data_IF_912379337536
#
_entry.id   IF_912379337536
#
_cell.length_a   1.000
_cell.length_b   1.000
_cell.length_c   1.000
_cell.angle_alpha   90.00
_cell.angle_beta   90.00
_cell.angle_gamma   90.00
#
_symmetry.space_group_name_H-M   'P 1'
#
loop_
_entity.id
_entity.type
_entity.pdbx_description
1 polymer ?
#
# COMPACT_ATOMS: atom_id res chain seq x y z
N UNK A 1 24.74 15.92 9.55
CA UNK A 1 23.39 16.13 10.22
C UNK A 1 22.36 14.80 10.19
N UNK A 2 21.91 15.01 11.00
CA UNK A 2 21.01 13.96 11.59
C UNK A 2 20.18 13.69 10.41
N UNK A 3 19.55 12.26 10.27
CA UNK A 3 18.77 12.14 9.01
C UNK A 3 18.94 10.92 8.92
N UNK A 4 17.72 9.80 8.17
CA UNK A 4 17.67 8.65 7.83
C UNK A 4 18.64 8.64 6.21
N UNK A 5 19.76 7.90 5.73
CA UNK A 5 20.04 7.26 4.73
C UNK A 5 19.24 6.81 3.77
N UNK A 6 18.82 6.78 2.46
CA UNK A 6 18.77 6.09 1.35
C UNK A 6 19.19 4.63 1.29
N UNK A 7 18.19 3.92 1.17
CA UNK A 7 17.90 2.95 0.84
C UNK A 7 17.59 2.08 -0.60
N UNK A 8 18.03 1.23 -1.04
CA UNK A 8 17.87 0.80 -2.95
C UNK A 8 17.08 -0.69 -2.15
N UNK A 9 15.71 -1.22 -3.12
CA UNK A 9 15.58 -2.39 -2.23
C UNK A 9 14.81 -3.34 -3.52
N UNK A 10 14.20 -4.11 -3.40
CA UNK A 10 13.41 -4.66 -4.50
C UNK A 10 12.32 -5.07 -4.39
N UNK A 11 11.19 -4.87 -4.80
CA UNK A 11 10.04 -5.46 -4.48
C UNK A 11 8.86 -5.47 -5.88
N UNK A 12 8.47 -7.05 -5.73
CA UNK A 12 7.54 -7.49 -6.66
C UNK A 12 6.66 -6.55 -7.55
N UNK A 13 5.97 -6.67 -8.58
CA UNK A 13 4.97 -5.73 -9.05
C UNK A 13 3.95 -6.33 -8.17
N UNK A 14 3.43 -7.30 -7.59
CA UNK A 14 2.33 -7.66 -6.76
C UNK A 14 2.65 -6.94 -5.41
N UNK A 15 3.61 -6.48 -4.89
CA UNK A 15 4.02 -5.75 -4.09
C UNK A 15 3.95 -4.71 -3.78
N UNK A 16 4.29 -4.08 -4.82
CA UNK A 16 4.06 -2.38 -4.95
C UNK A 16 2.47 -2.24 -5.43
N UNK A 17 1.84 -3.31 -6.22
CA UNK A 17 0.22 -3.16 -6.07
C UNK A 17 -0.72 -3.44 -4.45
N UNK A 18 -0.34 -4.11 -3.99
CA UNK A 18 -0.35 -3.97 -2.50
C UNK A 18 -0.16 -2.80 -1.94
N UNK A 19 1.33 -2.64 -1.80
CA UNK A 19 1.76 -0.76 -1.27
C UNK A 19 0.46 0.08 -1.67
N UNK A 20 0.32 0.51 -2.36
CA UNK A 20 -0.85 1.16 -3.44
C UNK A 20 -2.10 1.11 -2.62
N UNK A 21 -2.50 -0.33 -2.28
CA UNK A 21 -3.87 -0.76 -1.68
C UNK A 21 -3.61 -0.25 -0.49
N UNK A 22 -2.59 -0.53 -0.09
CA UNK A 22 -2.61 -0.18 2.03
C UNK A 22 -2.86 1.57 2.04
N UNK A 23 -2.10 2.18 1.38
CA UNK A 23 -2.07 3.59 0.91
C UNK A 23 -3.66 3.99 0.52
N UNK A 24 -4.29 3.46 -0.26
CA UNK A 24 -5.37 3.68 -0.42
C UNK A 24 -6.67 3.33 0.70
N UNK A 25 -6.37 2.02 1.42
CA UNK A 25 -7.37 1.63 2.38
C UNK A 25 -6.82 1.89 3.63
N UNK A 26 -5.90 2.32 3.91
CA UNK A 26 -5.27 2.41 5.33
C UNK A 26 -5.08 3.66 5.70
N UNK A 27 -4.85 4.69 5.22
CA UNK A 27 -3.70 6.44 5.28
C UNK A 27 -5.03 7.25 5.48
N UNK A 28 -6.63 6.74 5.58
CA UNK A 28 -7.34 7.30 5.85
C UNK A 28 -7.48 7.09 7.52
N UNK A 29 -7.16 6.09 7.95
CA UNK A 29 -7.15 5.63 9.35
C UNK A 29 -5.86 5.88 10.37
N UNK A 30 -4.67 5.92 9.28
CA UNK A 30 -3.19 6.11 10.00
C UNK A 30 -2.13 6.58 8.75
N UNK A 31 -2.15 7.84 9.48
CA UNK A 31 -1.61 8.99 8.08
C UNK A 31 -0.13 8.90 8.00
N UNK A 32 0.73 7.93 8.64
CA UNK A 32 1.94 7.03 8.36
C UNK A 32 2.18 6.29 7.23
N UNK A 33 0.67 5.27 7.20
CA UNK A 33 0.99 4.84 6.07
C UNK A 33 0.83 4.81 4.51
N UNK A 34 0.52 6.50 4.52
CA UNK A 34 0.48 7.27 3.17
C UNK A 34 1.72 7.54 2.73
N UNK A 35 1.69 7.09 1.24
CA UNK A 35 2.77 7.18 0.20
C UNK A 35 2.68 7.92 -0.70
N UNK A 36 4.38 8.22 -0.60
CA UNK A 36 4.17 9.60 -1.44
C UNK A 36 5.36 9.29 -2.51
N UNK A 37 4.60 8.57 -3.78
CA UNK A 37 5.42 7.91 -4.95
C UNK A 37 5.64 8.59 -5.99
N UNK A 38 7.25 8.55 -6.31
CA UNK A 38 7.41 8.75 -7.89
C UNK A 38 7.62 7.41 -8.49
N UNK A 39 7.11 7.79 -9.47
CA UNK A 39 7.49 6.80 -10.66
C UNK A 39 6.11 5.63 -10.57
N UNK A 40 5.29 5.45 -9.65
CA UNK A 40 4.42 4.69 -9.31
C UNK A 40 2.63 5.21 -9.42
N UNK A 41 2.25 5.51 -10.27
CA UNK A 41 1.16 5.58 -10.25
C UNK A 41 0.13 4.33 -10.56
N UNK A 42 -1.43 5.37 -9.57
CA UNK A 42 -2.59 4.48 -9.32
C UNK A 42 -3.60 5.01 -8.98
N UNK A 43 -4.83 4.17 -9.77
CA UNK A 43 -6.53 4.93 -9.62
C UNK A 43 -6.84 3.91 -8.32
N UNK A 44 -7.91 4.56 -7.75
CA UNK A 44 -8.45 4.21 -6.53
C UNK A 44 -9.93 4.52 -6.13
N UNK A 45 -11.15 3.73 -6.06
CA UNK A 45 -11.98 4.11 -5.54
C UNK A 45 -12.47 4.01 -4.36
N UNK A 46 -13.12 4.91 -3.26
CA UNK A 46 -13.08 5.01 -2.04
C UNK A 46 -14.29 4.23 -1.42
N UNK A 47 -14.97 3.90 -2.37
CA UNK A 47 -16.35 3.56 -1.63
C UNK A 47 -16.35 1.96 -2.42
N UNK A 48 -15.15 1.47 -2.46
CA UNK A 48 -14.66 -0.05 -2.49
C UNK A 48 -14.53 -0.64 -1.57
N UNK A 49 -14.68 -1.45 -1.22
CA UNK A 49 -14.19 -2.75 0.20
C UNK A 49 -12.92 -2.32 0.41
N UNK A 50 -12.29 -2.28 1.41
CA UNK A 50 -11.28 -1.81 1.90
C UNK A 50 -10.44 -3.19 1.80
N UNK A 51 -9.25 -3.31 1.31
CA UNK A 51 -8.12 -3.70 0.90
C UNK A 51 -8.32 -4.07 -0.65
N UNK A 52 -9.52 -3.73 -1.39
CA UNK A 52 -9.56 -3.62 -2.72
C UNK A 52 -10.00 -2.55 -3.37
N UNK A 53 -9.66 -1.32 -2.52
CA UNK A 53 -9.86 0.15 -3.40
C UNK A 53 -9.36 0.57 -4.61
N UNK A 54 -8.48 0.17 -4.77
CA UNK A 54 -7.25 0.47 -6.17
C UNK A 54 -7.54 -0.37 -7.01
N UNK A 55 -8.07 0.26 -8.31
CA UNK A 55 -8.33 -0.59 -9.66
C UNK A 55 -7.64 -0.20 -10.91
N UNK A 56 -6.82 0.16 -10.67
CA UNK A 56 -5.13 0.65 -11.42
C UNK A 56 -4.36 1.16 -10.72
N UNK A 57 -3.19 0.51 -11.37
CA UNK A 57 -1.60 0.28 -10.61
C UNK A 57 -0.38 0.15 -11.54
N UNK A 58 0.18 1.22 -11.98
CA UNK A 58 1.57 1.19 -13.49
C UNK A 58 2.75 2.04 -12.91
N UNK A 59 3.67 1.65 -13.83
CA UNK A 59 4.30 3.26 -13.56
C UNK A 59 4.57 4.40 -14.88
N UNK A 60 4.82 4.53 -14.19
CA UNK A 60 5.36 6.20 -15.27
C UNK A 60 6.79 6.32 -15.12
N UNK A 61 7.53 6.39 -16.34
CA UNK A 61 8.78 7.00 -16.32
C UNK A 61 8.40 8.46 -17.06
N UNK A 62 7.66 8.93 -17.19
CA UNK A 62 7.58 10.22 -17.65
C UNK A 62 7.54 10.57 -19.17
N UNK A 63 7.56 9.54 -19.88
CA UNK A 63 7.18 9.38 -21.30
C UNK A 63 6.03 7.98 -21.67
N UNK A 64 6.35 6.57 -20.67
CA UNK A 64 5.23 5.79 -20.89
C UNK A 64 4.53 5.27 -19.84
N UNK A 65 3.32 4.81 -20.38
CA UNK A 65 3.24 3.87 -18.63
C UNK A 65 3.20 2.42 -18.71
N UNK A 66 4.01 1.62 -18.10
CA UNK A 66 4.43 0.69 -17.59
C UNK A 66 3.39 -0.48 -16.45
N UNK A 67 2.93 -1.23 -17.58
CA UNK A 67 1.99 -2.33 -16.73
C UNK A 67 3.08 -3.60 -15.38
N UNK A 68 2.64 -3.21 -14.35
CA UNK A 68 3.39 -4.11 -13.29
C UNK A 68 3.05 -5.61 -13.96
N UNK A 69 3.99 -6.56 -13.94
CA UNK A 69 4.10 -7.69 -13.62
C UNK A 69 4.37 -8.18 -12.54
N UNK A 70 3.53 -9.10 -11.78
CA UNK A 70 3.09 -9.77 -10.79
C UNK A 70 4.99 -9.88 -9.86
N UNK A 71 5.14 -10.98 -10.77
CA UNK A 71 6.31 -11.67 -10.33
C UNK A 71 7.91 -10.90 -10.60
N UNK A 72 7.90 -9.97 -10.98
CA UNK A 72 8.81 -9.12 -11.79
C UNK A 72 9.54 -8.21 -10.48
N UNK A 73 10.25 -8.28 -10.51
CA UNK A 73 11.37 -7.23 -9.55
C UNK A 73 11.71 -5.72 -10.09
N UNK A 74 11.19 -5.00 -9.30
CA UNK A 74 11.26 -3.33 -9.11
C UNK A 74 11.70 -2.88 -8.14
N UNK A 75 13.04 -1.98 -8.83
CA UNK A 75 13.82 -1.26 -7.97
C UNK A 75 13.28 0.01 -7.38
N UNK A 76 13.72 -0.04 -6.20
CA UNK A 76 12.40 1.05 -4.96
C UNK A 76 13.43 2.00 -4.16
N UNK A 77 13.82 2.93 -4.18
CA UNK A 77 14.59 3.80 -3.50
C UNK A 77 13.57 4.35 -2.15
N UNK A 78 13.63 4.48 -1.33
CA UNK A 78 13.43 4.88 0.02
C UNK A 78 14.17 5.18 1.15
N UNK A 79 13.90 6.03 2.00
CA UNK A 79 14.61 6.62 3.35
C UNK A 79 14.24 4.86 4.36
N UNK A 80 15.37 4.86 4.79
CA UNK A 80 15.72 3.81 5.87
C UNK A 80 14.26 3.46 6.67
N UNK A 81 14.30 4.04 7.65
CA UNK A 81 12.81 4.02 8.00
C UNK A 81 11.59 3.37 7.54
N UNK A 82 11.21 4.07 6.47
CA UNK A 82 10.40 3.81 5.51
C UNK A 82 10.58 2.68 5.09
N UNK A 83 11.70 1.94 4.69
CA UNK A 83 11.83 0.55 4.65
C UNK A 83 11.88 -0.62 5.62
N UNK A 84 12.11 -0.17 6.42
CA UNK A 84 12.12 -1.12 7.48
C UNK A 84 10.27 -0.89 7.98
N UNK A 85 9.87 0.22 7.86
CA UNK A 85 8.00 -0.30 8.15
C UNK A 85 7.95 -0.77 7.14
N UNK A 86 8.08 -1.04 6.06
CA UNK A 86 7.41 -2.19 5.08
C UNK A 86 7.79 -3.58 5.73
N UNK A 87 8.93 -3.97 6.07
CA UNK A 87 8.46 -5.23 7.17
C UNK A 87 7.70 -5.98 8.24
N UNK A 88 8.03 -4.46 9.11
CA UNK A 88 6.91 -4.35 9.95
C UNK A 88 5.70 -4.83 9.67
N UNK A 89 4.87 -3.84 8.77
CA UNK A 89 3.75 -3.92 8.16
C UNK A 89 3.49 -5.45 7.95
N UNK A 90 4.42 -6.47 7.40
CA UNK A 90 3.83 -7.76 7.31
C UNK A 90 3.72 -8.77 8.21
N UNK A 91 4.41 -8.73 9.77
CA UNK A 91 4.30 -8.80 10.83
C UNK A 91 3.23 -8.43 11.33
N UNK A 92 2.92 -7.15 11.20
CA UNK A 92 1.48 -6.06 12.50
C UNK A 92 0.65 -7.05 11.56
N UNK A 93 0.32 -7.30 10.27
CA UNK A 93 -0.50 -7.65 9.58
C UNK A 93 -0.52 -9.74 9.75
N UNK A 94 0.45 -10.56 10.15
CA UNK A 94 0.32 -11.53 10.43
C UNK A 94 0.40 -11.82 8.83
N UNK A 95 1.82 -11.56 7.79
CA UNK A 95 1.72 -12.01 6.69
C UNK A 95 0.55 -11.84 5.97
N UNK A 96 -0.85 -11.38 6.12
CA UNK A 96 -1.65 -10.83 5.38
C UNK A 96 -1.33 -9.77 4.10
N UNK A 97 -0.76 -8.62 4.74
CA UNK A 97 -0.04 -7.45 3.97
C UNK A 97 1.46 -8.19 3.92
N UNK A 98 2.10 -8.73 2.74
CA UNK A 98 3.40 -9.13 2.31
C UNK A 98 3.79 -8.46 1.70
N UNK A 99 4.77 -7.08 2.01
CA UNK A 99 5.91 -6.57 1.77
C UNK A 99 7.37 -6.76 2.44
N UNK A 100 7.76 -7.44 1.58
CA UNK A 100 9.08 -7.79 2.28
C UNK A 100 10.14 -7.06 0.95
N UNK A 101 10.79 -6.31 1.42
CA UNK A 101 12.49 -5.86 0.65
C UNK A 101 13.17 -6.98 0.40
N UNK A 102 13.64 -6.86 -0.67
CA UNK A 102 14.77 -7.78 -1.19
C UNK A 102 15.59 -7.26 -2.00
N UNK A 103 16.91 -8.19 -2.16
CA UNK A 103 17.84 -7.84 -2.63
C UNK A 103 17.90 -7.87 -4.23
N UNK A 104 18.68 -7.50 -5.13
CA UNK A 104 18.37 -7.71 -6.67
C UNK A 104 18.30 -9.19 -6.76
N UNK A 105 18.69 -10.20 -6.68
CA UNK A 105 18.15 -12.01 -6.57
C UNK A 105 16.90 -12.22 -5.90
N UNK A 106 16.21 -11.21 -6.00
CA UNK A 106 14.87 -11.58 -4.62
C UNK A 106 14.92 -12.49 -3.82
N UNK A 107 16.23 -12.56 -3.01
CA UNK A 107 16.19 -13.20 -1.56
C UNK A 107 16.01 -11.70 -0.78
N UNK A 108 15.19 -12.55 0.25
CA UNK A 108 14.97 -11.18 1.38
C UNK A 108 15.75 -10.38 2.21
N UNK A 109 15.33 -9.22 2.42
CA UNK A 109 17.33 -8.79 3.13
C UNK A 109 16.94 -8.96 4.70
N UNK A 110 17.65 -9.51 5.02
CA UNK A 110 17.71 -9.57 6.90
C UNK A 110 18.70 -8.42 7.31
N UNK A 111 19.94 -7.49 6.86
CA UNK A 111 20.12 -6.01 6.85
C UNK A 111 20.05 -5.27 6.63
N UNK A 112 19.59 -4.36 6.52
CA UNK A 112 19.11 -2.60 5.49
C UNK A 112 20.23 -2.16 5.60
N UNK A 113 21.42 -2.37 6.60
CA UNK A 113 22.97 -1.57 6.20
C UNK A 113 23.71 -2.02 5.06
N UNK A 114 23.33 -3.09 4.36
CA UNK A 114 23.54 -3.39 3.44
C UNK A 114 22.86 -2.82 2.10
N UNK A 115 21.83 -2.24 2.04
CA UNK A 115 20.98 -1.61 0.70
C UNK A 115 21.45 -0.50 1.20
N UNK A 116 21.69 0.22 1.80
CA UNK A 116 22.11 2.14 2.04
C UNK A 116 23.16 2.04 1.08
N UNK A 117 22.32 2.93 0.03
CA UNK A 117 23.07 3.97 -0.68
C UNK A 117 24.19 4.98 -0.36
N UNK A 118 25.36 4.55 -0.58
CA UNK A 118 26.46 5.57 -0.14
C UNK A 118 27.40 6.11 -1.63
N UNK A 119 27.94 7.41 -1.26
CA UNK A 119 28.90 7.99 -2.32
C UNK A 119 29.86 8.39 -1.52
N UNK A 120 30.78 8.32 -2.50
CA UNK A 120 32.50 8.58 -1.61
C UNK A 120 32.38 7.82 -0.07
N UNK A 121 32.38 6.46 0.16
CA UNK A 121 32.35 5.92 1.32
C UNK A 121 31.61 6.66 2.43
N UNK A 122 30.66 7.53 2.21
CA UNK A 122 29.48 8.08 2.89
C UNK A 122 27.65 7.86 2.60
N UNK A 123 27.08 7.71 3.59
CA UNK A 123 26.11 7.44 3.29
C UNK A 123 25.65 8.23 2.92
N UNK A 124 24.20 7.83 1.72
CA UNK A 124 23.51 9.27 0.82
C UNK A 124 22.43 9.47 1.38
N UNK A 125 22.02 10.51 2.54
CA UNK A 125 20.77 10.86 3.31
C UNK A 125 19.73 11.41 2.58
N UNK A 126 18.35 11.21 3.40
CA UNK A 126 17.18 11.56 2.09
C UNK A 126 17.61 13.28 1.57
N UNK A 127 17.29 14.06 2.98
CA UNK A 127 17.71 15.79 3.08
C UNK A 127 19.04 16.17 1.78
N UNK A 128 19.85 15.24 1.78
CA UNK A 128 21.44 15.38 0.90
C UNK A 128 20.68 15.27 -0.33
N UNK A 129 20.11 14.30 -1.01
CA UNK A 129 19.65 13.90 -1.99
C UNK A 129 18.20 14.89 -2.48
N UNK A 130 17.21 15.06 -1.60
CA UNK A 130 16.57 16.41 -2.00
C UNK A 130 17.10 18.01 -2.00
N UNK A 131 18.33 17.73 -1.41
CA UNK A 131 19.03 19.24 -1.71
C UNK A 131 20.09 19.29 -2.80
N UNK A 132 20.45 18.38 -3.17
CA UNK A 132 21.04 18.68 -4.61
C UNK A 132 20.02 18.19 -6.08
N UNK A 133 19.50 17.56 -5.56
CA UNK A 133 18.13 17.98 -7.15
C UNK A 133 17.38 19.43 -6.88
N UNK A 134 17.29 19.67 -5.71
CA UNK A 134 16.85 21.48 -5.92
C UNK A 134 17.96 22.27 -6.47
N UNK A 135 19.43 22.18 -6.41
CA UNK A 135 20.67 22.80 -6.34
C UNK A 135 20.36 22.47 -8.44
N UNK A 136 19.69 21.59 -8.89
CA UNK A 136 20.35 21.23 -10.20
C UNK A 136 18.93 22.27 -10.94
N UNK A 137 18.38 22.74 -10.31
CA UNK A 137 17.43 23.38 -10.84
C UNK A 137 17.94 24.64 -11.88
N UNK A 138 17.51 25.06 -12.85
CA UNK A 138 17.72 26.78 -13.59
C UNK A 138 17.77 27.93 -12.93
N UNK A 139 18.98 28.36 -12.57
CA UNK A 139 18.05 29.95 -11.80
C UNK A 139 17.58 30.43 -13.43
N UNK A 140 16.36 30.96 -12.94
CA UNK A 140 15.88 31.87 -13.80
C UNK A 140 15.69 33.11 -13.64
N UNK A 141 15.90 33.93 -12.56
CA UNK A 141 16.27 35.33 -12.26
C UNK A 141 17.27 35.56 -12.19
N UNK A 142 18.18 34.89 -12.39
CA UNK A 142 19.38 35.33 -12.26
C UNK A 142 19.84 36.18 -10.35
N UNK A 143 19.71 35.72 -9.49
CA UNK A 143 19.53 35.72 -7.86
C UNK A 143 20.72 34.95 -7.78
N UNK A 144 21.30 33.73 -8.49
CA UNK A 144 22.11 32.99 -8.03
C UNK A 144 21.62 31.47 -6.87
N UNK A 145 19.79 31.58 -6.96
CA UNK A 145 19.63 30.57 -6.03
C UNK A 145 19.23 29.81 -7.14
N UNK A 146 18.53 28.82 -7.52
CA UNK A 146 17.84 27.80 -8.17
C UNK A 146 16.29 27.32 -7.86
N UNK A 147 15.61 28.35 -9.12
CA UNK A 147 14.55 28.36 -8.62
C UNK A 147 13.92 26.93 -9.41
N UNK A 148 12.51 26.50 -7.91
CA UNK A 148 12.17 25.33 -8.53
C UNK A 148 10.39 25.66 -9.83
N UNK A 149 11.05 24.87 -10.06
CA UNK A 149 9.86 24.89 -11.95
C UNK A 149 8.55 24.93 -11.63
N UNK A 150 7.91 25.64 -12.56
CA UNK A 150 6.68 25.57 -11.86
C UNK A 150 5.87 23.85 -12.24
N UNK A 151 6.07 23.36 -12.76
CA UNK A 151 5.64 21.76 -12.87
C UNK A 151 5.44 21.54 -11.24
N UNK A 152 6.72 21.71 -10.31
CA UNK A 152 6.11 21.35 -9.02
C UNK A 152 4.97 21.90 -8.53
N UNK A 153 4.52 23.10 -8.78
CA UNK A 153 3.65 23.52 -7.75
C UNK A 153 2.11 23.06 -8.58
N UNK A 154 1.87 22.30 -9.50
CA UNK A 154 0.68 21.43 -10.14
C UNK A 154 0.84 20.14 -9.10
N UNK A 155 -0.78 19.91 -9.79
CA UNK A 155 -1.40 18.62 -9.18
C UNK A 155 -0.72 17.43 -10.62
N UNK A 156 0.21 16.82 -10.25
CA UNK A 156 0.69 15.47 -10.82
C UNK A 156 -0.22 13.98 -11.05
N UNK A 157 -1.35 14.17 -10.57
CA UNK A 157 -2.33 12.88 -10.98
C UNK A 157 -1.98 11.42 -10.60
N UNK A 158 -0.68 11.15 -9.49
CA UNK A 158 -0.10 10.10 -9.47
C UNK A 158 -1.29 9.29 -8.59
N UNK A 159 -1.87 9.76 -7.81
CA UNK A 159 -3.24 9.04 -7.18
C UNK A 159 -4.58 9.81 -7.77
N UNK A 160 -5.00 8.76 -8.86
CA UNK A 160 -6.76 9.03 -8.86
C UNK A 160 -7.45 8.43 -8.49
N UNK A 161 -8.52 9.52 -8.15
CA UNK A 161 -9.76 8.82 -7.67
C UNK A 161 -10.99 8.83 -8.80
N UNK A 162 -11.57 7.54 -8.52
CA UNK A 162 -12.89 7.41 -9.51
C UNK A 162 -14.08 6.96 -8.28
N UNK A 163 -14.52 8.13 -8.01
CA UNK A 163 -15.68 8.02 -7.36
C UNK A 163 -16.88 7.31 -7.64
N UNK A 164 -17.05 6.58 -8.52
CA UNK A 164 -17.86 5.94 -8.70
C UNK A 164 -18.90 5.30 -7.49
N UNK A 165 -20.20 5.14 -7.87
CA UNK A 165 -21.02 4.31 -6.75
C UNK A 165 -21.73 3.34 -7.37
N UNK A 166 -21.39 2.71 -8.82
CA UNK A 166 -22.34 1.93 -9.62
C UNK A 166 -21.56 0.11 -8.97
N UNK A 167 -23.14 -0.27 -8.76
CA UNK A 167 -22.68 -1.72 -8.00
C UNK A 167 -21.54 -2.68 -8.73
N UNK A 168 -22.01 -2.73 -10.22
CA UNK A 168 -20.98 -3.29 -11.30
C UNK A 168 -19.01 -2.94 -10.76
N UNK A 169 -18.85 -1.59 -10.72
CA UNK A 169 -17.48 -0.88 -9.99
C UNK A 169 -17.09 -1.28 -8.74
N UNK A 170 -18.10 -1.19 -8.30
CA UNK A 170 -17.99 -1.15 -6.63
C UNK A 170 -17.20 -3.03 -6.30
N UNK A 171 -18.07 -3.93 -7.25
CA UNK A 171 -17.61 -5.83 -7.49
C UNK A 171 -16.39 -6.02 -7.80
N UNK A 172 -16.47 -4.86 -9.16
CA UNK A 172 -15.62 -5.85 -10.32
C UNK A 172 -13.87 -5.96 -9.71
N UNK A 173 -13.44 -7.21 -10.13
CA UNK A 173 -11.92 -7.45 -10.10
C UNK A 173 -11.57 -7.56 -8.55
N UNK A 174 -12.44 -8.73 -7.64
CA UNK A 174 -12.29 -9.22 -6.44
C UNK A 174 -10.98 -9.56 -6.38
N UNK A 175 -10.42 -9.50 -5.12
CA UNK A 175 -9.39 -9.71 -4.96
C UNK A 175 -8.87 -11.01 -3.66
N UNK A 176 -8.18 -11.28 -3.44
CA UNK A 176 -7.91 -12.00 -2.15
C UNK A 176 -8.50 -11.46 -1.15
N UNK A 177 -8.28 -10.08 -0.66
CA UNK A 177 -8.82 -9.83 0.66
C UNK A 177 -10.47 -9.87 0.52
N UNK A 178 -10.81 -9.49 -0.62
CA UNK A 178 -12.55 -9.77 -0.59
C UNK A 178 -13.16 -10.91 -0.49
N UNK A 179 -12.44 -11.92 -1.15
CA UNK A 179 -12.52 -13.25 -0.72
C UNK A 179 -12.46 -13.77 1.00
N UNK A 180 -11.70 -13.14 1.74
CA UNK A 180 -11.28 -13.52 2.86
C UNK A 180 -12.50 -12.53 3.64
N UNK A 181 -12.54 -11.34 3.78
CA UNK A 181 -13.74 -10.72 4.14
C UNK A 181 -15.20 -11.25 3.91
N UNK A 182 -15.53 -11.89 2.65
CA UNK A 182 -16.63 -12.09 2.18
C UNK A 182 -16.92 -13.43 2.66
N UNK A 183 -15.71 -14.66 2.76
CA UNK A 183 -15.54 -16.15 3.92
C UNK A 183 -16.25 -15.70 5.13
N UNK A 184 -15.50 -14.36 5.48
CA UNK A 184 -15.57 -14.35 7.29
C UNK A 184 -17.26 -14.14 7.58
N UNK A 185 -17.91 -13.06 6.88
CA UNK A 185 -19.16 -12.63 7.16
C UNK A 185 -20.01 -14.26 6.84
N UNK A 186 -19.98 -14.41 5.71
CA UNK A 186 -20.48 -15.91 5.84
C UNK A 186 -20.52 -17.18 6.37
N UNK A 187 -19.41 -16.75 7.16
CA UNK A 187 -18.74 -17.66 8.55
C UNK A 187 -19.95 -17.21 9.48
N UNK A 188 -19.94 -15.92 9.77
CA UNK A 188 -20.75 -15.16 11.27
C UNK A 188 -22.29 -15.18 10.86
N UNK A 189 -22.94 -15.14 9.65
CA UNK A 189 -23.81 -15.10 9.12
C UNK A 189 -24.79 -17.08 9.96
N UNK A 190 -23.65 -17.69 9.43
CA UNK A 190 -24.12 -18.93 9.62
C UNK A 190 -24.52 -19.41 11.03
N UNK A 191 -23.20 -18.70 11.71
CA UNK A 191 -23.14 -19.10 13.21
C UNK A 191 -24.79 -18.21 13.86
N UNK A 192 -24.92 -17.26 13.51
CA UNK A 192 -26.17 -16.61 13.73
C UNK A 192 -27.05 -17.47 13.90
N UNK A 193 -27.06 -18.09 12.65
CA UNK A 193 -28.23 -18.57 12.09
C UNK A 193 -28.57 -20.05 13.02
N UNK A 194 -26.90 -20.32 13.29
CA UNK A 194 -26.86 -21.74 14.02
C UNK A 194 -27.72 -21.62 15.60
N UNK A 195 -27.02 -20.47 16.16
CA UNK A 195 -27.78 -19.95 17.44
C UNK A 195 -29.33 -19.76 17.36
N UNK A 196 -29.78 -19.10 16.22
CA UNK A 196 -31.11 -19.23 16.28
C UNK A 196 -32.05 -20.56 16.43
N UNK A 197 -31.33 -21.14 15.46
CA UNK A 197 -31.62 -22.28 15.59
C UNK A 197 -31.94 -23.39 16.86
N UNK A 198 -30.34 -23.41 17.22
CA UNK A 198 -30.68 -23.85 19.05
C UNK A 198 -31.45 -23.19 20.22
N UNK A 199 -31.66 -21.82 19.75
CA UNK A 199 -32.63 -21.33 20.58
C UNK A 199 -34.26 -21.90 20.42
N UNK A 200 -34.70 -21.98 19.09
CA UNK A 200 -35.77 -22.50 18.51
C UNK A 200 -36.28 -23.78 19.25
N UNK A 201 -35.16 -24.73 19.52
CA UNK A 201 -35.08 -26.16 19.38
C UNK A 201 -35.01 -26.26 21.23
N UNK A 202 -33.96 -25.07 21.87
CA UNK A 202 -34.42 -25.35 23.46
C UNK A 202 -35.69 -24.89 23.68
N UNK A 203 -36.51 -23.77 23.73
CA UNK A 203 -38.20 -22.94 23.51
C UNK A 203 -38.80 -23.92 23.09
N UNK A 204 -38.83 -24.52 22.04
CA UNK A 204 -39.44 -25.82 21.56
C UNK A 204 -39.72 -27.05 22.78
N UNK A 205 -38.63 -27.69 23.60
CA UNK A 205 -38.12 -28.59 24.39
C UNK A 205 -38.72 -28.49 25.77
N UNK A 206 -38.69 -27.38 26.07
CA UNK A 206 -39.16 -26.42 27.45
C UNK A 206 -40.46 -26.48 27.10
N UNK A 207 -41.44 -25.82 26.79
CA UNK A 207 -42.81 -25.45 26.20
C UNK A 207 -43.19 -27.03 26.39
N UNK A 208 -42.76 -27.98 25.22
CA UNK A 208 -43.30 -29.24 25.59
C UNK A 208 -42.89 -30.19 26.41
N UNK A 209 -42.00 -29.92 27.92
CA UNK A 209 -41.98 -30.29 29.15
C UNK A 209 -43.03 -29.60 30.08
N UNK A 210 -43.41 -28.22 29.95
CA UNK A 210 -44.57 -27.53 30.65
C UNK A 210 -45.59 -28.10 30.33
N UNK A 211 -46.07 -28.94 29.19
CA UNK A 211 -47.60 -29.33 28.60
C UNK A 211 -47.55 -30.69 29.19
N UNK A 212 -46.43 -31.15 29.61
CA UNK A 212 -46.57 -32.65 30.19
C UNK A 212 -46.81 -32.91 31.70
N UNK A 213 -46.60 -31.72 32.45
CA UNK A 213 -46.95 -31.31 33.88
C UNK A 213 -48.01 -31.17 34.05
#
# INVERSE_FOLDING_TARGET
VPGYPLISVYLTGKELKTAAEIDASVSDFMTTARLYCSGLDFTYNPNRMILNKVTDVYLDDGTQRIELEDDKLYRVVADLYSGQMLSAVTDMSYGLLSLVPKYADGTPIEDFEDVIITENGKELKAWDAIARYMESFEDTDGDGIANVPEYYSTTHYRKQVDDSRNIVDLVKNPNKFTAIIVGVIAVLILLVIFIIVLIKKIVKKVKSRKMKK
#
